data_IF_586119503510
#
_entry.id   IF_586119503510
#
_cell.length_a   1.000
_cell.length_b   1.000
_cell.length_c   1.000
_cell.angle_alpha   90.00
_cell.angle_beta   90.00
_cell.angle_gamma   90.00
#
_symmetry.space_group_name_H-M   'P 1'
#
loop_
_entity.id
_entity.type
_entity.pdbx_description
1 polymer ?
#
# COMPACT_ATOMS: atom_id res chain seq x y z
N UNK A 1 -12.69 -22.59 5.77
CA UNK A 1 -12.56 -21.33 6.87
C UNK A 1 -10.94 -21.19 6.88
N UNK A 2 -9.86 -22.01 6.37
CA UNK A 2 -8.53 -21.99 6.47
C UNK A 2 -7.48 -20.89 5.96
N UNK A 3 -8.41 -19.97 4.79
CA UNK A 3 -7.46 -19.60 3.81
C UNK A 3 -7.46 -18.19 4.69
N UNK A 4 -8.25 -17.83 5.42
CA UNK A 4 -7.85 -16.60 6.55
C UNK A 4 -6.55 -16.32 6.92
N UNK A 5 -6.27 -17.76 7.62
CA UNK A 5 -5.19 -17.91 8.58
C UNK A 5 -4.44 -17.90 7.76
N UNK A 6 -4.10 -18.46 6.69
CA UNK A 6 -2.80 -18.25 5.70
C UNK A 6 -2.28 -17.35 4.72
N UNK A 7 -3.47 -16.79 4.52
CA UNK A 7 -3.28 -14.88 4.01
C UNK A 7 -2.42 -14.38 5.35
N UNK A 8 -3.03 -14.56 6.22
CA UNK A 8 -2.49 -14.00 7.98
C UNK A 8 -0.82 -14.28 8.16
N UNK A 9 -0.65 -15.69 8.24
CA UNK A 9 0.66 -16.11 8.05
C UNK A 9 1.18 -15.48 6.78
N UNK A 10 1.13 -15.60 6.00
CA UNK A 10 2.14 -14.64 4.48
C UNK A 10 1.99 -13.54 4.93
N UNK A 11 1.29 -12.75 5.19
CA UNK A 11 1.07 -11.12 5.78
C UNK A 11 2.45 -10.97 6.76
N UNK A 12 2.42 -12.11 7.99
CA UNK A 12 3.22 -11.54 8.59
C UNK A 12 5.15 -12.06 8.41
N UNK A 13 4.82 -13.13 7.57
CA UNK A 13 6.46 -13.38 6.88
C UNK A 13 6.98 -12.08 6.23
N UNK A 14 5.88 -11.59 4.99
CA UNK A 14 6.10 -9.98 4.30
C UNK A 14 6.83 -9.01 5.41
N UNK A 15 5.61 -9.13 6.42
CA UNK A 15 6.20 -8.29 7.72
C UNK A 15 7.50 -8.24 8.27
N UNK A 16 7.98 -9.50 8.14
CA UNK A 16 9.39 -9.50 9.14
C UNK A 16 10.47 -9.30 8.37
N UNK A 17 10.38 -9.85 7.07
CA UNK A 17 11.11 -9.58 5.70
C UNK A 17 11.88 -7.67 5.54
N UNK A 18 10.47 -7.03 5.90
CA UNK A 18 10.49 -5.89 6.24
C UNK A 18 11.36 -4.78 6.98
N UNK A 19 11.19 -6.11 8.26
CA UNK A 19 11.31 -5.54 9.78
C UNK A 19 13.55 -5.78 9.66
N UNK A 20 13.35 -7.05 8.91
CA UNK A 20 14.69 -7.36 8.94
C UNK A 20 15.32 -6.21 7.48
N UNK A 21 14.75 -5.46 6.50
CA UNK A 21 15.21 -4.72 5.90
C UNK A 21 15.35 -2.83 6.49
N UNK A 22 14.71 -2.91 7.70
CA UNK A 22 14.92 -1.61 8.61
C UNK A 22 13.44 -0.67 8.00
N UNK A 23 12.60 -1.55 7.22
CA UNK A 23 11.74 -0.51 6.85
C UNK A 23 10.00 -0.80 7.71
N UNK A 24 10.27 -0.48 9.09
CA UNK A 24 9.68 -0.30 10.07
C UNK A 24 7.97 -0.07 9.48
N UNK A 25 7.77 1.64 8.56
CA UNK A 25 6.18 1.57 8.38
C UNK A 25 5.48 0.62 7.88
N UNK A 26 6.39 -0.52 6.87
CA UNK A 26 6.02 -1.36 5.75
C UNK A 26 5.42 -2.12 6.63
N UNK A 27 6.60 -2.82 7.51
CA UNK A 27 6.44 -3.88 8.57
C UNK A 27 5.01 -3.50 9.41
N UNK A 28 4.78 -2.99 10.47
CA UNK A 28 3.57 -2.06 10.83
C UNK A 28 2.14 -2.57 9.69
N UNK A 29 2.23 -2.13 9.21
CA UNK A 29 1.01 -2.55 7.84
C UNK A 29 0.67 -3.87 7.65
N UNK A 30 2.01 -4.54 7.15
CA UNK A 30 1.69 -5.88 6.86
C UNK A 30 1.16 -6.98 8.36
N UNK A 31 1.66 -6.38 9.56
CA UNK A 31 1.04 -7.05 10.86
C UNK A 31 -0.20 -6.91 11.39
N UNK A 32 -0.30 -5.50 10.86
CA UNK A 32 -1.66 -4.71 11.12
C UNK A 32 -2.89 -5.83 10.20
N UNK A 33 -2.44 -6.07 8.95
CA UNK A 33 -3.29 -6.95 8.13
C UNK A 33 -3.33 -8.32 8.44
N UNK A 34 -2.58 -8.77 9.10
CA UNK A 34 -2.50 -10.18 9.22
C UNK A 34 -3.70 -9.95 10.58
N UNK A 35 -3.60 -9.05 11.69
CA UNK A 35 -4.63 -8.89 12.42
C UNK A 35 -5.75 -8.89 12.34
N UNK A 36 -6.32 -8.12 11.08
CA UNK A 36 -7.60 -7.85 10.47
C UNK A 36 -8.26 -9.03 9.82
N UNK A 37 -7.28 -9.91 9.34
CA UNK A 37 -7.67 -10.80 8.87
C UNK A 37 -7.40 -12.41 9.61
N UNK A 38 -6.75 -12.15 10.30
CA UNK A 38 -7.02 -13.24 11.39
C UNK A 38 -6.06 -13.32 12.97
N UNK A 39 -6.83 -12.63 14.05
CA UNK A 39 -6.19 -12.58 15.16
C UNK A 39 -5.45 -13.21 15.85
N UNK A 40 -4.10 -13.01 15.53
CA UNK A 40 -3.13 -13.70 16.69
C UNK A 40 -2.43 -13.16 17.69
N UNK A 41 -1.90 -14.45 18.53
CA UNK A 41 -1.01 -13.37 19.88
C UNK A 41 0.08 -13.08 18.83
N UNK A 42 0.82 -13.80 18.02
CA UNK A 42 2.24 -13.54 17.47
C UNK A 42 1.83 -12.28 16.56
N UNK A 43 0.54 -12.19 16.01
CA UNK A 43 0.75 -10.57 15.10
C UNK A 43 0.72 -9.31 16.43
N UNK A 44 0.18 -9.80 17.05
CA UNK A 44 -0.06 -8.27 18.16
C UNK A 44 1.72 -8.19 18.86
N UNK A 45 2.35 -9.20 19.07
CA UNK A 45 3.34 -9.18 19.42
C UNK A 45 4.63 -8.36 18.41
N UNK A 46 4.10 -8.99 17.28
CA UNK A 46 5.22 -8.18 16.13
C UNK A 46 4.92 -7.00 15.59
N UNK A 47 3.82 -6.58 16.05
CA UNK A 47 3.60 -4.72 16.39
C UNK A 47 4.53 -3.98 17.47
N UNK A 48 4.18 -4.51 18.54
CA UNK A 48 4.89 -4.23 19.66
C UNK A 48 6.18 -4.15 19.26
N UNK A 49 6.76 -5.17 18.46
CA UNK A 49 8.53 -5.38 18.28
C UNK A 49 9.00 -4.34 17.39
N UNK A 50 8.02 -3.84 16.35
CA UNK A 50 8.12 -3.14 14.74
C UNK A 50 8.09 -1.58 15.34
N UNK A 51 7.44 -1.44 16.66
CA UNK A 51 6.90 0.66 17.00
C UNK A 51 7.81 0.68 18.07
N UNK A 52 8.73 -0.87 18.90
CA UNK A 52 9.82 -0.49 19.84
C UNK A 52 11.33 -0.54 18.80
N UNK A 53 11.35 -1.39 17.78
CA UNK A 53 12.71 -0.83 16.76
C UNK A 53 12.29 0.38 16.01
N UNK A 54 11.13 0.99 15.41
CA UNK A 54 10.84 2.25 14.80
C UNK A 54 11.25 2.98 15.93
N UNK A 55 11.26 3.34 16.70
CA UNK A 55 11.33 4.38 17.94
C UNK A 55 13.03 4.47 18.75
N UNK A 56 13.67 2.95 18.13
CA UNK A 56 14.92 3.34 18.65
C UNK A 56 15.80 3.45 17.54
N UNK A 57 15.19 3.47 16.12
CA UNK A 57 15.93 3.44 14.51
C UNK A 57 15.69 5.15 14.78
N UNK A 58 14.65 5.68 15.17
CA UNK A 58 14.19 7.30 15.13
C UNK A 58 15.23 8.28 16.40
N UNK A 59 15.28 7.40 17.45
CA UNK A 59 15.95 7.99 18.57
C UNK A 59 17.27 7.82 18.09
N UNK A 60 18.00 7.10 17.40
CA UNK A 60 19.20 7.04 16.99
C UNK A 60 20.07 8.29 16.00
N UNK A 61 18.55 8.67 15.33
CA UNK A 61 18.80 9.83 13.85
C UNK A 61 17.90 11.03 14.36
N UNK A 62 17.50 10.99 15.75
CA UNK A 62 17.49 12.46 16.63
C UNK A 62 18.53 13.27 17.27
N UNK A 63 20.01 12.91 17.08
CA UNK A 63 21.49 13.38 17.58
C UNK A 63 21.52 14.14 16.58
N UNK A 64 21.25 14.86 15.37
CA UNK A 64 21.60 15.56 14.49
C UNK A 64 21.03 16.65 14.34
N UNK A 65 19.65 16.81 15.43
CA UNK A 65 18.87 18.47 15.38
C UNK A 65 18.16 18.63 16.95
N UNK A 66 19.47 18.88 17.20
CA UNK A 66 19.17 19.54 18.68
C UNK A 66 20.47 20.97 18.53
N UNK A 67 19.67 22.15 17.92
CA UNK A 67 20.11 23.65 17.20
C UNK A 67 19.12 24.28 18.39
N UNK A 68 19.32 24.42 19.73
CA UNK A 68 18.83 25.31 20.58
C UNK A 68 18.58 27.35 20.21
N UNK A 69 17.84 27.08 20.05
CA UNK A 69 17.31 28.27 20.15
C UNK A 69 17.32 29.88 21.46
N UNK A 70 17.98 30.87 21.22
CA UNK A 70 18.44 31.80 22.21
C UNK A 70 19.22 33.03 21.04
N UNK A 71 17.70 34.17 21.72
CA UNK A 71 18.57 35.41 21.56
C UNK A 71 18.20 36.28 20.30
N UNK A 72 17.62 36.91 19.77
CA UNK A 72 17.10 38.72 20.61
C UNK A 72 17.87 39.89 19.72
N UNK A 73 17.11 40.65 19.50
CA UNK A 73 17.49 41.87 19.46
C UNK A 73 16.15 43.14 18.74
N UNK A 74 15.75 43.70 19.03
CA UNK A 74 15.01 44.67 18.47
C UNK A 74 15.06 46.06 17.26
N UNK A 75 14.76 45.94 16.66
CA UNK A 75 14.09 47.29 16.36
C UNK A 75 12.77 47.83 15.36
N UNK A 76 12.71 48.99 15.90
CA UNK A 76 11.14 49.51 15.32
C UNK A 76 11.44 50.86 14.09
N UNK A 77 9.96 50.98 12.90
CA UNK A 77 9.54 52.03 13.43
C UNK A 77 8.78 52.13 11.88
N UNK A 78 7.98 52.42 11.48
CA UNK A 78 7.35 53.02 10.28
C UNK A 78 5.71 52.18 10.39
N UNK A 79 4.47 52.48 10.61
CA UNK A 79 3.67 53.14 10.20
C UNK A 79 2.82 53.17 9.19
N UNK A 80 1.45 53.01 8.84
CA UNK A 80 0.81 52.79 7.47
C UNK A 80 -0.87 52.53 8.13
N UNK A 81 -1.64 53.27 8.52
CA UNK A 81 -3.12 53.39 8.93
C UNK A 81 -4.21 53.00 7.90
N UNK A 82 -5.36 52.74 8.58
CA UNK A 82 -6.59 53.03 7.89
C UNK A 82 -7.44 51.46 7.29
N UNK A 83 -8.25 51.36 8.46
CA UNK A 83 -9.62 51.60 8.50
C UNK A 83 -10.69 50.87 7.92
N UNK A 84 -11.55 50.46 8.88
CA UNK A 84 -12.95 50.13 8.82
C UNK A 84 -13.98 49.13 7.98
N UNK A 85 -14.34 48.24 8.61
CA UNK A 85 -15.91 47.98 8.57
C UNK A 85 -16.19 46.97 7.32
N UNK A 86 -17.23 45.95 7.53
CA UNK A 86 -17.85 45.98 6.37
C UNK A 86 -18.32 44.57 6.49
N UNK A 87 -19.95 43.91 6.71
CA UNK A 87 -20.50 42.72 6.37
C UNK A 87 -20.27 42.10 5.37
N UNK A 88 -20.81 40.96 4.71
CA UNK A 88 -21.18 40.50 3.62
C UNK A 88 -21.11 39.54 2.94
N UNK A 89 -21.79 38.81 3.09
CA UNK A 89 -21.84 37.33 2.18
C UNK A 89 -21.86 37.25 0.62
N UNK A 90 -21.01 36.06 0.21
CA UNK A 90 -21.84 35.90 -1.41
C UNK A 90 -20.92 35.80 -2.54
N UNK A 91 -21.37 34.50 -3.14
CA UNK A 91 -21.17 34.24 -4.42
C UNK A 91 -19.34 34.22 -4.98
N UNK A 92 -19.14 32.95 -5.56
CA UNK A 92 -19.04 32.19 -7.09
C UNK A 92 -18.65 32.77 -7.58
N UNK A 93 -17.71 32.40 -9.01
CA UNK A 93 -17.40 32.10 -10.10
C UNK A 93 -15.79 30.95 -10.21
N UNK A 94 -15.82 30.35 -10.78
CA UNK A 94 -15.26 29.81 -11.80
C UNK A 94 -14.07 30.06 -12.84
N UNK A 95 -13.09 29.64 -12.54
CA UNK A 95 -12.53 28.70 -13.69
C UNK A 95 -10.61 28.90 -13.38
N UNK A 96 -10.51 27.40 -13.62
CA UNK A 96 -9.34 27.04 -14.44
C UNK A 96 -7.64 27.40 -13.26
N UNK A 97 -7.34 26.37 -13.11
CA UNK A 97 -5.93 25.93 -13.09
C UNK A 97 -5.55 24.73 -12.10
N UNK A 98 -5.75 23.60 -12.09
CA UNK A 98 -5.23 22.44 -11.32
C UNK A 98 -3.86 22.27 -11.73
N UNK A 99 -3.34 22.78 -10.80
CA UNK A 99 -1.35 22.24 -11.07
C UNK A 99 -1.30 21.28 -11.07
N UNK A 100 -0.61 20.33 -12.08
CA UNK A 100 -0.37 18.78 -12.86
C UNK A 100 0.28 18.51 -11.46
N UNK A 101 -0.19 17.79 -10.64
CA UNK A 101 0.84 16.73 -9.54
C UNK A 101 1.74 15.64 -10.92
N UNK A 102 2.76 16.56 -10.53
CA UNK A 102 4.16 16.12 -11.31
C UNK A 102 4.45 14.73 -10.56
N UNK A 103 4.01 13.33 -11.18
CA UNK A 103 4.04 11.73 -10.99
C UNK A 103 5.49 11.83 -11.04
N UNK A 104 6.32 11.67 -10.14
CA UNK A 104 7.34 11.48 -9.71
C UNK A 104 7.32 9.86 -9.71
N UNK A 105 8.50 9.61 -10.57
CA UNK A 105 9.19 8.57 -10.89
C UNK A 105 9.38 7.64 -10.10
N UNK A 106 8.61 6.02 -10.52
CA UNK A 106 9.67 4.59 -9.99
C UNK A 106 10.17 4.45 -9.06
N UNK A 107 9.92 4.09 -8.00
CA UNK A 107 10.36 3.40 -6.65
C UNK A 107 11.40 1.89 -7.79
N UNK A 108 12.61 1.66 -8.07
CA UNK A 108 12.84 0.41 -8.02
C UNK A 108 12.21 -0.72 -7.91
N UNK A 109 11.61 -1.37 -8.72
CA UNK A 109 11.17 -2.97 -8.34
C UNK A 109 12.31 -3.88 -8.39
N UNK A 110 12.52 -4.16 -7.14
CA UNK A 110 13.81 -5.11 -7.00
C UNK A 110 13.45 -6.50 -7.87
N UNK A 111 14.49 -6.50 -9.13
CA UNK A 111 14.85 -7.10 -10.01
C UNK A 111 14.27 -8.85 -9.46
N UNK A 112 13.10 -8.99 -9.71
CA UNK A 112 12.43 -10.49 -9.53
C UNK A 112 12.77 -11.17 -10.85
N UNK A 113 14.17 -11.55 -10.92
CA UNK A 113 14.51 -12.94 -11.09
C UNK A 113 13.17 -13.77 -11.19
N UNK A 114 13.14 -14.42 -12.59
CA UNK A 114 11.80 -15.18 -12.83
C UNK A 114 12.22 -16.50 -11.73
N UNK A 115 11.59 -16.60 -10.79
CA UNK A 115 11.65 -17.60 -9.81
C UNK A 115 11.18 -18.63 -10.69
N UNK A 116 12.06 -19.57 -11.03
CA UNK A 116 11.51 -21.08 -11.80
C UNK A 116 10.81 -21.45 -10.93
N UNK A 117 9.78 -21.14 -10.66
CA UNK A 117 8.66 -21.91 -10.70
C UNK A 117 8.21 -23.12 -10.94
N UNK A 118 8.52 -24.34 -10.61
CA UNK A 118 8.72 -26.09 -11.34
C UNK A 118 6.86 -25.76 -11.66
N UNK A 119 7.06 -25.63 -12.86
CA UNK A 119 5.39 -25.28 -13.30
C UNK A 119 4.76 -27.14 -13.94
N UNK A 120 3.79 -27.62 -13.41
CA UNK A 120 3.47 -29.10 -13.46
C UNK A 120 3.25 -28.92 -15.46
N UNK A 121 3.63 -29.62 -16.16
CA UNK A 121 3.27 -30.02 -17.32
C UNK A 121 1.55 -29.51 -18.10
N UNK A 122 0.72 -29.56 -17.08
CA UNK A 122 -0.60 -29.68 -16.89
C UNK A 122 -0.93 -28.17 -16.80
N UNK A 123 0.16 -27.39 -15.74
CA UNK A 123 -0.23 -25.84 -15.92
C UNK A 123 0.61 -25.09 -16.95
N UNK A 124 1.31 -25.48 -17.84
CA UNK A 124 1.64 -25.16 -19.18
C UNK A 124 0.67 -25.56 -19.99
N UNK A 125 0.20 -26.44 -20.09
CA UNK A 125 -0.83 -26.83 -20.93
C UNK A 125 -2.05 -26.04 -20.92
N UNK A 126 -2.64 -25.81 -19.68
CA UNK A 126 -3.72 -24.20 -18.83
C UNK A 126 -3.29 -23.19 -19.87
N UNK A 127 -2.29 -22.65 -19.41
CA UNK A 127 -1.80 -21.46 -20.09
C UNK A 127 -1.52 -21.18 -21.67
N UNK A 128 -1.01 -22.28 -22.24
CA UNK A 128 -1.45 -22.28 -23.72
C UNK A 128 -2.58 -22.29 -24.24
N UNK A 129 -3.86 -23.26 -23.42
CA UNK A 129 -5.35 -22.95 -24.04
C UNK A 129 -5.99 -21.50 -23.58
N UNK A 130 -5.72 -21.51 -22.69
CA UNK A 130 -6.25 -19.70 -22.44
C UNK A 130 -5.38 -18.78 -23.62
N UNK A 131 -4.41 -18.85 -23.93
CA UNK A 131 -3.57 -17.89 -24.90
C UNK A 131 -4.67 -17.93 -26.37
N UNK A 132 -4.75 -19.19 -26.82
CA UNK A 132 -5.23 -19.74 -27.62
C UNK A 132 -7.02 -19.61 -27.69
N UNK A 133 -7.24 -19.21 -26.63
CA UNK A 133 -8.91 -19.24 -26.68
C UNK A 133 -9.11 -17.23 -27.01
N UNK A 134 -8.37 -16.91 -27.15
CA UNK A 134 -8.50 -15.30 -28.00
C UNK A 134 -9.46 -14.67 -27.57
N UNK A 135 -9.51 -14.72 -26.15
CA UNK A 135 -10.51 -14.08 -25.45
C UNK A 135 -12.74 -14.60 -25.07
N UNK A 136 -12.29 -16.07 -25.98
CA UNK A 136 -13.85 -16.43 -25.66
C UNK A 136 -13.69 -17.22 -24.42
N UNK A 137 -14.04 -16.76 -23.73
CA UNK A 137 -14.79 -16.84 -22.06
C UNK A 137 -15.07 -18.70 -21.88
N UNK A 138 -16.39 -18.81 -22.49
CA UNK A 138 -16.23 -20.02 -22.61
C UNK A 138 -15.68 -21.44 -23.07
N UNK A 139 -14.65 -21.15 -23.57
CA UNK A 139 -13.38 -21.92 -24.09
C UNK A 139 -12.50 -22.07 -23.26
N UNK A 140 -12.09 -21.10 -22.60
CA UNK A 140 -11.39 -21.13 -21.48
C UNK A 140 -11.23 -21.66 -20.02
N UNK A 141 -12.90 -21.41 -20.08
CA UNK A 141 -13.69 -22.66 -18.71
C UNK A 141 -13.94 -23.74 -19.39
N UNK A 142 -13.80 -24.57 -20.53
CA UNK A 142 -14.07 -25.67 -21.24
C UNK A 142 -15.68 -25.97 -20.83
N UNK A 143 -16.46 -24.28 -21.10
CA UNK A 143 -17.56 -24.96 -21.05
C UNK A 143 -18.79 -24.37 -22.42
N UNK A 144 -19.93 -24.97 -22.58
CA UNK A 144 -20.26 -24.10 -24.18
C UNK A 144 -21.14 -23.29 -23.89
N UNK A 145 -21.46 -22.21 -25.08
CA UNK A 145 -22.06 -20.80 -24.79
C UNK A 145 -23.51 -21.05 -24.04
N UNK A 146 -23.82 -22.13 -24.56
CA UNK A 146 -25.13 -22.25 -23.39
C UNK A 146 -24.98 -22.56 -22.36
N UNK A 147 -24.10 -22.95 -21.54
CA UNK A 147 -23.89 -23.41 -20.11
C UNK A 147 -24.24 -22.43 -19.51
N UNK A 148 -25.30 -22.36 -18.07
CA UNK A 148 -26.14 -22.27 -16.89
C UNK A 148 -25.25 -21.20 -15.98
N UNK A 149 -25.47 -20.70 -15.54
CA UNK A 149 -24.36 -20.04 -14.86
C UNK A 149 -24.04 -20.56 -13.85
N UNK A 150 -24.63 -21.80 -13.34
CA UNK A 150 -24.23 -22.74 -12.11
C UNK A 150 -23.24 -23.72 -12.55
N UNK A 151 -23.26 -24.16 -14.19
CA UNK A 151 -21.77 -24.72 -14.79
C UNK A 151 -20.84 -23.96 -14.74
N UNK A 152 -20.94 -22.58 -15.25
CA UNK A 152 -19.73 -21.95 -15.70
C UNK A 152 -19.52 -21.60 -13.92
N UNK A 153 -20.13 -21.04 -12.65
CA UNK A 153 -19.63 -21.19 -11.62
C UNK A 153 -18.46 -22.49 -11.43
N UNK A 154 -19.16 -23.48 -11.48
CA UNK A 154 -18.06 -24.86 -10.96
C UNK A 154 -17.09 -24.86 -12.11
N UNK A 155 -17.07 -24.41 -13.32
CA UNK A 155 -15.87 -24.54 -14.16
C UNK A 155 -14.94 -23.68 -13.36
N UNK A 156 -14.91 -22.54 -13.03
CA UNK A 156 -14.38 -21.34 -12.77
C UNK A 156 -13.61 -21.82 -11.13
N UNK A 157 -14.45 -22.67 -10.40
CA UNK A 157 -13.57 -23.08 -9.18
C UNK A 157 -12.12 -24.24 -9.24
N UNK A 158 -12.27 -25.04 -10.24
CA UNK A 158 -11.03 -25.49 -10.92
C UNK A 158 -9.80 -24.80 -11.45
#
# INVERSE_FOLDING_TARGET
MEVNKDEALRCLDIARRHLLNGNYPSARKFGQKSISLFPTSDARAFISLVDAKETAANNSNASSSSTSRTGGTSTSTGAGAGAAAGAGAGARAAAGAVPPLSRSKSTPIPDHKPVERDYTPEQAAAVKGIRSSGGDFYKVLGVKKDATDIEIKKAYRK
#
